data_IF_280527465403
#
_entry.id   IF_280527465403
#
_cell.length_a   1.000
_cell.length_b   1.000
_cell.length_c   1.000
_cell.angle_alpha   90.00
_cell.angle_beta   90.00
_cell.angle_gamma   90.00
#
_symmetry.space_group_name_H-M   'P 1'
#
loop_
_entity.id
_entity.type
_entity.pdbx_description
1 polymer ?
#
# COMPACT_ATOMS: atom_id res chain seq x y z
N UNK A 1 -0.05 4.12 -28.31
CA UNK A 1 -0.80 4.97 -27.02
C UNK A 1 -0.95 3.98 -25.90
N UNK A 2 -0.72 4.23 -24.84
CA UNK A 2 -1.08 3.23 -23.38
C UNK A 2 -2.35 3.65 -23.03
N UNK A 3 -3.08 2.16 -22.88
CA UNK A 3 -4.66 2.63 -22.39
C UNK A 3 -4.39 3.80 -21.48
N UNK A 4 -5.81 4.61 -21.64
CA UNK A 4 -6.28 5.57 -20.48
C UNK A 4 -6.01 4.88 -19.12
N UNK A 5 -5.70 6.25 -18.29
CA UNK A 5 -5.63 5.52 -16.55
C UNK A 5 -6.48 5.30 -16.25
N UNK A 6 -8.09 5.53 -16.04
CA UNK A 6 -9.14 5.02 -15.83
C UNK A 6 -9.52 3.37 -16.77
N UNK A 7 -8.97 2.94 -17.45
CA UNK A 7 -9.69 1.99 -18.44
C UNK A 7 -8.59 0.66 -17.83
N UNK A 8 -7.28 1.32 -17.19
CA UNK A 8 -6.47 0.68 -16.92
C UNK A 8 -6.32 0.05 -14.98
N UNK A 9 -7.28 0.74 -14.62
CA UNK A 9 -7.49 1.01 -13.25
C UNK A 9 -9.03 -0.04 -13.20
N UNK A 10 -9.97 -0.12 -14.16
CA UNK A 10 -10.94 -0.94 -14.29
C UNK A 10 -10.34 -2.49 -14.55
N UNK A 11 -9.36 -2.47 -15.60
CA UNK A 11 -8.48 -3.39 -15.60
C UNK A 11 -8.28 -4.03 -14.78
N UNK A 12 -7.34 -3.37 -14.01
CA UNK A 12 -6.75 -4.23 -12.80
C UNK A 12 -8.07 -4.76 -11.39
N UNK A 13 -9.14 -3.65 -11.12
CA UNK A 13 -10.01 -4.02 -10.55
C UNK A 13 -11.17 -4.85 -10.93
N UNK A 14 -10.82 -5.52 -12.47
CA UNK A 14 -12.18 -6.66 -13.05
C UNK A 14 -11.49 -7.84 -13.23
N UNK A 15 -10.06 -7.83 -14.46
CA UNK A 15 -9.95 -8.82 -15.03
C UNK A 15 -8.63 -8.65 -14.75
N UNK A 16 -8.06 -8.93 -13.34
CA UNK A 16 -6.42 -8.17 -13.24
C UNK A 16 -5.63 -9.85 -13.85
N UNK A 17 -5.94 -10.63 -14.11
CA UNK A 17 -5.20 -11.70 -14.54
C UNK A 17 -4.43 -10.83 -16.10
N UNK A 18 -5.69 -10.38 -16.84
CA UNK A 18 -5.41 -9.81 -18.42
C UNK A 18 -4.61 -8.89 -18.23
N UNK A 19 -4.99 -7.98 -16.97
CA UNK A 19 -4.32 -6.44 -16.80
C UNK A 19 -2.02 -6.90 -16.46
N UNK A 20 -2.28 -8.07 -15.96
CA UNK A 20 -1.00 -8.16 -15.65
C UNK A 20 -0.43 -9.13 -16.50
N UNK A 21 -0.51 -9.15 -17.59
CA UNK A 21 -0.28 -10.10 -18.72
C UNK A 21 0.13 -9.08 -19.89
N UNK A 22 -0.67 -7.79 -19.62
CA UNK A 22 -0.36 -6.74 -20.67
C UNK A 22 0.39 -5.79 -20.10
N UNK A 23 1.06 -6.26 -19.01
CA UNK A 23 2.33 -4.77 -18.66
C UNK A 23 3.62 -6.07 -18.18
N UNK A 24 3.63 -7.15 -18.35
CA UNK A 24 4.88 -8.20 -18.54
C UNK A 24 5.91 -7.33 -18.63
N UNK A 25 6.11 -6.64 -20.38
CA UNK A 25 7.17 -6.11 -20.96
C UNK A 25 7.09 -4.40 -20.33
N UNK A 26 5.88 -3.95 -19.86
CA UNK A 26 5.80 -2.22 -19.61
C UNK A 26 6.78 -1.88 -18.87
N UNK A 27 7.29 -0.72 -18.95
CA UNK A 27 8.75 0.27 -18.86
C UNK A 27 8.34 0.52 -17.35
N UNK A 28 9.57 0.54 -17.13
CA UNK A 28 9.14 1.37 -14.96
C UNK A 28 8.85 2.35 -15.12
N UNK A 29 9.05 3.48 -15.84
CA UNK A 29 8.60 4.66 -15.74
C UNK A 29 6.95 4.51 -15.78
N UNK A 30 6.25 3.95 -17.11
CA UNK A 30 4.83 3.82 -17.34
C UNK A 30 4.50 3.31 -16.13
N UNK A 31 4.17 2.26 -15.55
CA UNK A 31 4.06 1.81 -14.04
C UNK A 31 4.08 2.87 -13.01
N UNK A 32 5.06 3.56 -12.89
CA UNK A 32 5.04 4.54 -12.29
C UNK A 32 4.63 5.94 -12.13
N UNK A 33 4.11 6.15 -13.39
CA UNK A 33 3.41 7.35 -13.83
C UNK A 33 1.60 6.75 -13.28
N UNK A 34 1.70 5.64 -13.49
CA UNK A 34 -0.30 5.19 -13.37
C UNK A 34 0.07 5.25 -11.63
N UNK A 35 0.79 4.64 -11.06
CA UNK A 35 1.34 4.61 -9.28
C UNK A 35 0.71 6.15 -9.28
N UNK A 36 1.57 6.95 -9.16
CA UNK A 36 1.61 8.14 -8.78
C UNK A 36 0.48 9.07 -8.73
N UNK A 37 -0.41 8.95 -9.88
CA UNK A 37 -1.36 9.62 -10.46
C UNK A 37 -2.34 8.82 -9.27
N UNK A 38 -2.62 7.60 -8.59
CA UNK A 38 -3.51 6.57 -8.24
C UNK A 38 -3.39 7.33 -6.90
N UNK A 39 -1.78 7.31 -6.20
CA UNK A 39 -1.84 7.90 -4.78
C UNK A 39 -2.05 9.21 -4.65
N UNK A 40 -1.66 10.21 -5.83
CA UNK A 40 -2.51 11.77 -5.77
C UNK A 40 -3.73 11.42 -5.14
N UNK A 41 -4.67 10.86 -5.97
CA UNK A 41 -6.31 10.67 -5.49
C UNK A 41 -6.30 10.22 -4.24
N UNK A 42 -5.71 9.37 -3.61
CA UNK A 42 -5.72 9.19 -2.51
C UNK A 42 -5.48 9.54 -1.17
N UNK A 43 -4.19 10.54 -1.56
CA UNK A 43 -3.79 11.72 -0.94
C UNK A 43 -4.60 12.41 -0.37
N UNK A 44 -5.21 13.15 -1.68
CA UNK A 44 -6.70 14.23 -1.46
C UNK A 44 -7.74 13.38 -1.03
N UNK A 45 -8.48 12.19 -1.49
CA UNK A 45 -9.37 12.10 -0.43
C UNK A 45 -9.10 11.87 0.92
N UNK A 46 -7.89 11.20 1.53
CA UNK A 46 -7.60 10.89 2.83
C UNK A 46 -7.70 11.78 3.58
N UNK A 47 -6.87 13.27 3.04
CA UNK A 47 -7.06 14.52 3.34
C UNK A 47 -8.20 15.12 3.40
N UNK A 48 -9.28 15.37 2.31
CA UNK A 48 -10.83 15.45 2.74
C UNK A 48 -10.95 14.84 4.11
N UNK A 49 -10.97 13.65 4.47
CA UNK A 49 -11.47 12.54 5.09
C UNK A 49 -10.94 12.72 6.70
N UNK A 50 -9.87 13.35 6.70
CA UNK A 50 -9.14 13.75 7.72
C UNK A 50 -9.61 15.22 8.17
N UNK A 51 -9.63 16.21 6.90
CA UNK A 51 -10.21 17.43 7.52
C UNK A 51 -11.60 17.37 8.20
N UNK A 52 -12.39 16.73 7.61
CA UNK A 52 -13.88 16.30 8.01
C UNK A 52 -13.85 15.34 9.65
N UNK A 53 -12.85 15.07 10.07
CA UNK A 53 -12.46 14.22 11.21
C UNK A 53 -13.44 13.23 11.27
N UNK A 54 -13.81 12.47 10.00
CA UNK A 54 -14.20 11.26 9.86
C UNK A 54 -13.40 9.97 9.98
N UNK A 55 -11.65 9.72 9.48
CA UNK A 55 -11.41 8.90 9.25
C UNK A 55 -10.30 10.25 9.01
N UNK A 56 -9.27 9.89 10.14
CA UNK A 56 -7.91 10.83 10.13
C UNK A 56 -6.90 10.04 9.58
N UNK A 57 -6.03 10.27 8.80
CA UNK A 57 -5.40 9.29 8.39
C UNK A 57 -4.00 9.53 8.94
N UNK A 58 -3.05 8.31 9.64
CA UNK A 58 -1.96 8.10 10.74
C UNK A 58 -0.91 9.24 10.04
N UNK A 59 -0.47 9.35 8.79
CA UNK A 59 0.30 10.71 8.34
C UNK A 59 0.14 11.54 8.19
N UNK A 60 -1.05 11.98 8.91
CA UNK A 60 -1.55 13.80 9.19
C UNK A 60 -0.56 14.10 10.03
N UNK A 61 -0.40 15.52 9.93
CA UNK A 61 -0.31 16.53 10.53
C UNK A 61 -0.41 16.21 11.87
N UNK A 62 -1.81 16.07 12.06
CA UNK A 62 -2.56 16.32 13.55
C UNK A 62 -2.10 15.56 14.30
N UNK A 63 -1.67 14.16 13.81
CA UNK A 63 -0.85 13.73 14.78
C UNK A 63 0.72 13.99 15.75
N UNK A 64 0.96 14.65 14.64
CA UNK A 64 2.70 15.34 14.98
C UNK A 64 2.28 16.85 15.77
N UNK A 65 1.01 17.22 15.21
CA UNK A 65 1.53 18.59 15.46
C UNK A 65 -0.37 19.21 15.65
N UNK A 66 -0.94 19.12 16.69
CA UNK A 66 -1.78 19.13 17.21
C UNK A 66 -2.92 20.57 17.50
N UNK A 67 -1.60 21.60 17.34
CA UNK A 67 -1.96 23.08 17.17
C UNK A 67 -2.38 23.52 16.16
N UNK A 68 -2.36 23.07 14.83
CA UNK A 68 -2.33 24.12 14.23
C UNK A 68 -3.85 23.92 13.15
N UNK A 69 -4.45 25.09 12.89
CA UNK A 69 -6.08 24.69 12.53
C UNK A 69 -5.96 23.81 11.07
N UNK A 70 -7.12 23.31 11.39
CA UNK A 70 -7.18 22.38 10.26
C UNK A 70 -7.64 22.54 8.48
N UNK A 71 -8.10 24.20 8.36
CA UNK A 71 -8.19 24.56 7.07
C UNK A 71 -7.05 25.25 6.73
N UNK A 72 -6.07 25.34 7.66
CA UNK A 72 -5.19 26.13 7.35
C UNK A 72 -4.03 25.79 5.68
N UNK A 73 -4.15 26.27 4.87
CA UNK A 73 -3.20 25.97 3.95
C UNK A 73 -2.39 25.21 3.82
N UNK A 74 -1.35 25.74 4.61
CA UNK A 74 -0.04 25.24 4.98
C UNK A 74 -0.17 23.45 5.24
N UNK A 75 -1.16 23.50 6.66
CA UNK A 75 -1.67 22.10 7.04
C UNK A 75 -1.75 20.89 5.70
N UNK A 76 -2.99 21.69 5.15
CA UNK A 76 -3.40 20.63 3.81
C UNK A 76 -2.43 20.57 2.93
N UNK A 77 -1.19 21.12 2.24
CA UNK A 77 -0.28 20.92 1.59
C UNK A 77 0.60 19.75 2.17
N UNK A 78 0.88 19.91 3.80
CA UNK A 78 1.86 18.71 4.50
C UNK A 78 1.63 17.59 4.00
N UNK A 79 -0.14 17.61 4.69
CA UNK A 79 -0.66 16.15 4.87
C UNK A 79 -0.86 15.50 3.45
N UNK A 80 -0.67 16.30 2.04
CA UNK A 80 -1.30 15.71 0.96
C UNK A 80 0.33 15.16 0.83
N UNK A 81 1.39 16.02 0.90
CA UNK A 81 2.90 15.49 0.40
C UNK A 81 3.09 14.36 1.53
N UNK A 82 3.02 14.23 2.92
CA UNK A 82 3.26 13.25 4.34
C UNK A 82 2.46 12.37 3.42
N UNK A 83 1.59 12.25 3.03
CA UNK A 83 0.96 11.01 2.67
C UNK A 83 1.00 10.65 1.09
N UNK A 84 1.69 11.08 0.51
CA UNK A 84 1.88 10.53 -0.84
C UNK A 84 3.41 10.02 -0.53
N UNK A 85 4.46 10.74 0.28
CA UNK A 85 5.49 10.19 0.56
C UNK A 85 5.35 8.97 1.42
N UNK A 86 5.04 8.68 2.46
CA UNK A 86 4.17 7.66 3.09
C UNK A 86 3.93 6.26 2.14
N UNK A 87 3.17 6.31 1.62
CA UNK A 87 2.35 5.32 0.31
C UNK A 87 3.13 4.97 -0.34
N UNK A 88 3.88 5.74 -1.10
CA UNK A 88 5.23 5.69 -1.70
C UNK A 88 6.15 4.34 -1.64
N UNK A 89 6.40 5.16 -0.11
CA UNK A 89 7.68 4.39 0.61
C UNK A 89 7.62 2.93 0.92
N UNK A 90 6.18 2.94 1.88
CA UNK A 90 5.34 2.10 1.79
C UNK A 90 5.29 1.01 1.03
N UNK A 91 4.90 1.24 -0.17
CA UNK A 91 4.39 0.37 -1.29
C UNK A 91 6.61 -0.04 -1.96
N UNK A 92 7.32 0.02 -1.68
CA UNK A 92 8.37 0.05 -1.83
C UNK A 92 9.08 -0.64 -1.06
N UNK A 93 8.79 -0.61 0.15
CA UNK A 93 9.78 -1.27 1.38
C UNK A 93 8.89 -2.60 1.15
N UNK A 94 7.35 -2.74 1.13
CA UNK A 94 6.64 -4.12 0.73
C UNK A 94 7.25 -4.61 -0.21
N UNK A 95 7.33 -4.47 -1.50
CA UNK A 95 7.66 -4.68 -2.76
C UNK A 95 9.16 -5.36 -2.41
N UNK A 96 10.08 -4.42 -1.52
CA UNK A 96 11.69 -5.18 -1.37
C UNK A 96 11.11 -6.46 -0.59
N UNK A 97 10.32 -6.49 0.75
CA UNK A 97 10.08 -7.57 1.36
C UNK A 97 9.32 -8.46 1.05
N UNK A 98 8.29 -8.25 -0.15
CA UNK A 98 7.55 -9.30 -0.46
C UNK A 98 9.27 -10.35 -1.68
N UNK A 99 9.85 -9.44 -2.49
CA UNK A 99 10.49 -10.27 -3.34
C UNK A 99 11.29 -10.93 -2.59
N UNK A 100 11.62 -11.16 -1.31
CA UNK A 100 12.21 -12.04 -0.53
C UNK A 100 11.62 -13.17 -1.07
N UNK A 101 10.54 -13.48 -0.26
CA UNK A 101 9.54 -14.48 0.08
C UNK A 101 9.24 -14.96 -1.80
N UNK A 102 9.10 -14.37 -2.84
CA UNK A 102 8.95 -14.55 -4.04
C UNK A 102 9.92 -15.20 -4.44
N UNK A 103 11.08 -14.52 -3.73
CA UNK A 103 12.66 -15.63 -4.38
C UNK A 103 12.56 -16.94 -3.47
N UNK A 104 12.20 -16.51 -2.43
CA UNK A 104 12.39 -18.07 -1.69
C UNK A 104 11.43 -19.01 -2.42
N UNK A 105 10.67 -18.99 -2.80
CA UNK A 105 9.61 -19.68 -3.60
C UNK A 105 9.64 -19.75 -5.41
N UNK A 106 10.65 -19.64 -5.72
CA UNK A 106 11.09 -19.91 -7.08
C UNK A 106 11.18 -18.50 -8.22
N UNK A 107 10.62 -17.91 -7.46
CA UNK A 107 10.03 -16.37 -8.68
C UNK A 107 11.82 -15.76 -8.59
N UNK A 108 11.67 -15.94 -10.49
CA UNK A 108 13.18 -15.47 -10.97
C UNK A 108 13.32 -14.47 -11.90
N UNK A 109 11.65 -13.73 -12.37
CA UNK A 109 11.46 -12.58 -13.04
C UNK A 109 12.21 -11.34 -12.89
N UNK A 110 13.06 -11.13 -11.90
CA UNK A 110 13.91 -9.89 -11.12
C UNK A 110 12.95 -9.07 -10.65
N UNK A 111 13.53 -7.78 -9.28
CA UNK A 111 12.75 -7.60 -8.06
C UNK A 111 11.58 -6.25 -9.04
N UNK A 112 11.88 -6.12 -9.93
CA UNK A 112 11.35 -5.12 -11.03
C UNK A 112 9.69 -5.59 -11.45
N UNK A 113 9.59 -6.69 -11.65
CA UNK A 113 7.93 -7.73 -11.71
C UNK A 113 7.88 -7.75 -10.22
N UNK A 114 8.48 -7.92 -9.20
CA UNK A 114 7.37 -7.76 -8.29
C UNK A 114 7.07 -6.32 -7.92
N UNK A 115 8.22 -5.55 -7.84
CA UNK A 115 7.17 -3.57 -7.93
C UNK A 115 5.93 -3.36 -8.69
N UNK A 116 5.76 -4.56 -10.23
CA UNK A 116 4.84 -4.03 -11.06
C UNK A 116 3.69 -4.39 -10.13
N UNK A 117 3.77 -5.94 -9.88
CA UNK A 117 2.65 -6.63 -9.16
C UNK A 117 2.18 -5.62 -7.51
N UNK A 118 3.23 -5.33 -6.94
CA UNK A 118 2.78 -4.28 -5.50
C UNK A 118 2.00 -3.08 -6.12
N UNK A 119 2.65 -2.19 -7.10
CA UNK A 119 2.39 -1.00 -7.84
C UNK A 119 0.78 -1.22 -8.45
N UNK A 120 0.55 -2.16 -9.07
CA UNK A 120 -0.72 -2.41 -9.94
C UNK A 120 -1.56 -2.63 -9.07
N UNK A 121 -1.32 -3.91 -8.16
CA UNK A 121 -2.04 -4.48 -7.15
C UNK A 121 -2.88 -3.24 -5.87
N UNK A 122 -2.15 -2.14 -5.98
CA UNK A 122 -2.53 -1.73 -4.78
C UNK A 122 -3.65 -0.82 -5.54
N UNK A 123 -4.05 -0.71 -6.55
CA UNK A 123 -4.92 -0.16 -6.92
C UNK A 123 -6.05 0.36 -6.47
N UNK A 124 -7.23 -1.01 -5.81
CA UNK A 124 -8.10 -1.49 -4.83
C UNK A 124 -8.05 -0.26 -3.47
N UNK A 125 -6.98 -0.22 -2.89
CA UNK A 125 -6.76 0.37 -1.78
C UNK A 125 -6.68 1.81 -2.54
N UNK A 126 -5.78 2.14 -3.28
CA UNK A 126 -5.73 3.40 -3.76
C UNK A 126 -6.88 4.14 -3.91
N UNK A 127 -8.12 3.48 -4.58
CA UNK A 127 -9.28 4.15 -5.12
C UNK A 127 -10.50 3.67 -3.59
N UNK A 128 -10.44 3.18 -3.08
CA UNK A 128 -11.01 2.50 -2.28
C UNK A 128 -11.04 2.82 -0.52
N UNK A 129 -9.55 2.74 -0.18
CA UNK A 129 -9.37 2.78 0.88
C UNK A 129 -9.50 4.24 2.42
N UNK A 130 -9.65 5.10 1.27
CA UNK A 130 -10.69 6.49 1.67
C UNK A 130 -12.25 6.59 2.27
N UNK A 131 -12.90 6.09 1.54
CA UNK A 131 -13.91 5.43 2.36
C UNK A 131 -13.99 4.72 3.37
N UNK A 132 -14.27 5.22 4.48
CA UNK A 132 -14.20 4.62 5.95
C UNK A 132 -14.79 2.93 6.51
N UNK A 133 -14.19 2.10 6.85
CA UNK A 133 -14.77 0.85 7.23
C UNK A 133 -14.90 -0.18 5.86
N UNK A 134 -15.95 0.24 5.39
CA UNK A 134 -15.69 -1.25 3.44
C UNK A 134 -14.97 -0.42 3.02
N UNK A 135 -14.50 0.27 2.69
CA UNK A 135 -13.85 0.79 1.31
C UNK A 135 -12.28 0.64 1.65
N UNK A 136 -11.99 0.82 2.58
CA UNK A 136 -11.12 0.28 3.73
C UNK A 136 -10.48 -1.21 3.74
N UNK A 137 -11.53 -2.41 4.12
CA UNK A 137 -11.51 -3.30 4.33
C UNK A 137 -11.59 -4.32 2.75
N UNK A 138 -12.39 -3.92 1.89
CA UNK A 138 -12.23 -4.36 0.48
C UNK A 138 -11.03 -3.87 -0.24
N UNK A 139 -10.74 -2.39 -0.19
CA UNK A 139 -9.23 -2.27 -0.84
C UNK A 139 -8.01 -3.14 -0.17
N UNK A 140 -7.90 -3.31 1.07
CA UNK A 140 -7.18 -4.20 1.58
C UNK A 140 -7.03 -5.54 1.19
N UNK A 141 -8.58 -6.41 1.23
CA UNK A 141 -8.45 -7.61 0.59
C UNK A 141 -8.50 -8.04 -0.88
N UNK A 142 -8.84 -7.54 -1.33
CA UNK A 142 -8.79 -6.89 -3.24
C UNK A 142 -7.64 -6.52 -3.45
N UNK A 143 -6.46 -6.07 -3.10
CA UNK A 143 -5.46 -5.71 -3.21
C UNK A 143 -4.42 -7.08 -2.81
N UNK A 144 -4.84 -7.87 -1.57
CA UNK A 144 -3.93 -9.09 -1.69
C UNK A 144 -4.48 -9.77 -2.47
N UNK A 145 -5.73 -9.91 -2.91
CA UNK A 145 -5.92 -11.09 -4.03
C UNK A 145 -5.09 -10.80 -5.66
N UNK A 146 -5.41 -9.62 -5.67
CA UNK A 146 -4.75 -8.93 -7.14
C UNK A 146 -3.01 -9.08 -7.10
N UNK A 147 -2.35 -8.75 -6.11
CA UNK A 147 -1.10 -9.08 -5.50
C UNK A 147 -0.68 -10.21 -5.79
N UNK A 148 -1.59 -11.39 -5.30
CA UNK A 148 -1.25 -12.69 -5.44
C UNK A 148 -1.20 -13.04 -7.06
N UNK A 149 -2.08 -12.68 -8.09
CA UNK A 149 -2.32 -12.96 -9.21
C UNK A 149 -0.97 -12.09 -9.99
N UNK A 150 -0.66 -10.98 -9.38
CA UNK A 150 0.41 -10.35 -9.82
C UNK A 150 1.48 -11.00 -10.31
N UNK A 151 2.17 -11.51 -8.73
CA UNK A 151 3.12 -12.40 -8.73
C UNK A 151 2.97 -13.48 -9.25
N UNK A 152 1.57 -14.51 -9.59
CA UNK A 152 1.60 -15.56 -10.36
C UNK A 152 1.71 -15.23 -11.93
N UNK A 153 1.66 -14.04 -12.07
CA UNK A 153 1.14 -13.90 -13.66
C UNK A 153 2.33 -13.30 -14.25
N UNK A 154 3.32 -12.31 -13.57
CA UNK A 154 4.50 -11.55 -13.78
C UNK A 154 5.88 -12.50 -13.65
N UNK A 155 5.89 -13.63 -12.45
CA UNK A 155 6.90 -14.35 -12.03
C UNK A 155 6.93 -16.05 -12.43
N UNK A 156 5.97 -15.83 -13.34
CA UNK A 156 5.45 -17.28 -13.73
C UNK A 156 5.47 -18.66 -12.71
N UNK A 157 4.89 -17.96 -11.65
CA UNK A 157 4.59 -19.29 -10.41
C UNK A 157 3.59 -19.72 -10.37
N UNK A 158 2.92 -21.04 -9.62
CA UNK A 158 1.79 -21.53 -9.89
C UNK A 158 0.83 -20.81 -8.35
N UNK A 159 -0.18 -20.81 -8.34
CA UNK A 159 -1.17 -19.82 -7.75
C UNK A 159 -1.05 -20.21 -5.94
N UNK A 160 -0.15 -21.52 -5.57
CA UNK A 160 -0.13 -21.66 -4.44
C UNK A 160 0.69 -21.21 -4.12
N UNK A 161 1.91 -21.28 -4.98
CA UNK A 161 3.58 -20.18 -4.18
C UNK A 161 3.18 -19.12 -4.57
N UNK A 162 2.91 -18.54 -4.87
CA UNK A 162 1.86 -16.73 -5.01
C UNK A 162 1.29 -16.16 -4.26
N UNK A 163 0.53 -17.13 -3.83
CA UNK A 163 -0.27 -17.23 -2.38
C UNK A 163 0.42 -17.42 -1.27
N UNK A 164 1.39 -18.11 -0.58
CA UNK A 164 2.35 -18.50 -0.08
C UNK A 164 3.26 -17.30 0.11
N UNK A 165 3.97 -16.42 -0.59
CA UNK A 165 4.93 -15.67 -0.81
C UNK A 165 4.21 -14.23 -0.20
N UNK A 166 2.94 -14.40 -0.95
CA UNK A 166 2.19 -12.90 -0.08
C UNK A 166 1.65 -13.47 1.01
N UNK A 167 1.29 -14.20 1.87
CA UNK A 167 0.62 -14.81 2.65
C UNK A 167 2.09 -14.35 3.73
N UNK A 168 2.93 -14.95 3.97
CA UNK A 168 4.21 -15.35 4.27
C UNK A 168 4.81 -13.51 4.26
N UNK A 169 4.84 -12.84 3.41
CA UNK A 169 5.13 -11.56 3.61
C UNK A 169 4.60 -10.88 4.45
N UNK A 170 2.94 -11.07 4.60
CA UNK A 170 2.21 -10.47 5.31
C UNK A 170 2.45 -10.74 6.87
N UNK A 171 1.95 -12.43 7.11
CA UNK A 171 2.59 -12.66 8.28
C UNK A 171 3.89 -12.51 9.15
N UNK A 172 4.74 -12.37 8.52
CA UNK A 172 6.22 -12.19 9.31
C UNK A 172 6.28 -10.65 9.41
N UNK A 173 5.71 -9.53 8.76
CA UNK A 173 5.93 -8.32 9.06
C UNK A 173 4.43 -8.32 10.69
N UNK A 174 3.27 -9.03 9.95
CA UNK A 174 2.52 -8.64 11.42
C UNK A 174 3.15 -9.01 12.49
N UNK A 175 4.31 -10.54 12.88
CA UNK A 175 4.13 -10.67 13.68
C UNK A 175 5.30 -9.85 14.08
N UNK A 176 6.31 -9.40 13.82
CA UNK A 176 7.58 -8.13 13.53
C UNK A 176 6.56 -7.25 14.52
N UNK A 177 6.05 -6.71 14.07
CA UNK A 177 5.14 -5.22 14.55
C UNK A 177 4.84 -5.60 15.74
N UNK A 178 3.77 -6.68 16.23
CA UNK A 178 3.24 -7.38 17.47
C UNK A 178 4.45 -7.28 18.60
N UNK A 179 5.38 -8.05 17.98
CA UNK A 179 6.77 -8.05 18.76
C UNK A 179 6.95 -6.82 19.41
N UNK A 180 7.53 -5.89 18.21
CA UNK A 180 8.04 -4.73 18.63
C UNK A 180 6.74 -3.28 19.10
N UNK A 181 5.76 -3.84 19.34
CA UNK A 181 5.17 -2.92 19.77
C UNK A 181 4.66 -3.61 21.13
N UNK A 182 4.71 -4.79 21.53
CA UNK A 182 4.79 -5.54 22.30
C UNK A 182 5.97 -5.09 23.69
N UNK A 183 7.24 -4.85 23.14
CA UNK A 183 8.15 -4.18 23.58
C UNK A 183 8.28 -2.89 23.61
N UNK A 184 7.81 -2.01 23.08
CA UNK A 184 7.69 -0.42 23.26
C UNK A 184 6.37 -0.10 24.56
N UNK A 185 5.60 -0.91 24.53
CA UNK A 185 4.70 -1.28 25.78
C UNK A 185 5.95 -1.29 26.98
N UNK A 186 6.09 -2.62 27.22
CA UNK A 186 6.73 -3.46 28.37
C UNK A 186 7.24 -1.58 28.72
N UNK A 187 8.52 -1.25 27.29
CA UNK A 187 9.22 -0.15 27.88
C UNK A 187 8.67 0.55 28.58
N UNK A 188 7.59 1.40 28.02
CA UNK A 188 6.79 2.17 28.38
C UNK A 188 6.00 2.10 30.49
N UNK A 189 5.60 1.09 30.01
CA UNK A 189 5.22 0.89 31.17
C UNK A 189 6.23 0.61 32.75
N UNK A 190 7.49 0.39 32.17
CA UNK A 190 8.55 -0.11 33.04
C UNK A 190 9.26 1.69 33.64
N UNK A 191 8.99 2.20 32.62
CA UNK A 191 9.44 4.00 32.60
C UNK A 191 8.61 5.21 33.84
N UNK A 192 7.00 4.12 33.42
CA UNK A 192 6.27 5.16 34.82
C UNK A 192 6.65 4.99 35.88
N UNK A 193 6.74 5.90 36.92
CA UNK A 193 7.09 6.07 38.31
C UNK A 193 5.88 5.39 38.64
N UNK A 194 6.17 4.69 39.98
CA UNK A 194 5.84 3.59 41.03
C UNK A 194 5.24 4.84 41.94
N UNK A 195 3.99 5.18 41.28
CA UNK A 195 3.17 5.97 42.45
C UNK A 195 2.99 4.92 44.05
N UNK A 196 3.88 5.15 44.82
CA UNK A 196 4.05 4.72 45.88
C UNK A 196 2.56 5.76 46.79
#
# INVERSE_FOLDING_TARGET
>A
MGMPVLEKTKEFMFNPTHAFRGVKEERAADTFKYLVILVFFYAGMATVMTILQVFPHPFSSEFSSPGIPVLDPVRIIIDIFSIVVSTILTLVIYGVWLHLWVFLLGGRKGIWQTFKSVFYSATPSLILAWIPVIGTLVGIVWTVIINVIGIKELHGLDTTKSALAVVLAIVFFVVIVVIALGALLVAVLSSLPMTE
#
